data_IF_165445432120
#
_entry.id   IF_165445432120
#
_cell.length_a   1.000
_cell.length_b   1.000
_cell.length_c   1.000
_cell.angle_alpha   90.00
_cell.angle_beta   90.00
_cell.angle_gamma   90.00
#
_symmetry.space_group_name_H-M   'P 1'
#
loop_
_entity.id
_entity.type
_entity.pdbx_description
1 polymer ?
#
# COMPACT_ATOMS: atom_id res chain seq x y z
N UNK A 1 17.68 -11.88 -28.71
CA UNK A 1 17.57 -11.31 -27.52
C UNK A 1 17.58 -10.11 -26.64
N UNK A 2 16.31 -9.20 -26.31
CA UNK A 2 16.50 -7.90 -25.98
C UNK A 2 17.57 -7.73 -24.70
N UNK A 3 17.77 -6.57 -24.56
CA UNK A 3 18.83 -6.49 -23.21
C UNK A 3 17.99 -6.48 -21.63
N UNK A 4 16.34 -6.26 -22.29
CA UNK A 4 15.51 -6.74 -20.78
C UNK A 4 15.79 -8.18 -20.64
N UNK A 5 15.48 -9.25 -21.84
CA UNK A 5 15.74 -10.39 -21.36
C UNK A 5 17.28 -10.94 -20.83
N UNK A 6 18.35 -10.37 -21.62
CA UNK A 6 19.28 -10.19 -20.86
C UNK A 6 19.81 -9.93 -19.36
N UNK A 7 19.49 -8.76 -19.34
CA UNK A 7 19.28 -8.48 -17.86
C UNK A 7 18.19 -9.56 -16.79
N UNK A 8 17.53 -9.80 -17.41
CA UNK A 8 16.96 -10.87 -16.56
C UNK A 8 17.21 -12.38 -16.25
N UNK A 9 17.96 -12.80 -17.07
CA UNK A 9 18.68 -13.97 -17.29
C UNK A 9 19.55 -13.75 -16.24
N UNK A 10 20.31 -13.00 -15.96
CA UNK A 10 21.45 -12.34 -15.94
C UNK A 10 21.41 -12.35 -14.15
N UNK A 11 20.31 -11.42 -13.61
CA UNK A 11 19.74 -11.47 -13.04
C UNK A 11 19.32 -12.74 -11.64
N UNK A 12 18.54 -13.61 -12.25
CA UNK A 12 17.98 -14.65 -12.56
C UNK A 12 19.32 -15.71 -11.48
N UNK A 13 20.44 -15.51 -12.51
CA UNK A 13 21.47 -16.18 -11.17
C UNK A 13 22.13 -15.75 -10.46
N UNK A 14 22.12 -14.56 -9.69
CA UNK A 14 22.37 -13.94 -8.76
C UNK A 14 21.22 -13.61 -7.87
N UNK A 15 20.09 -13.31 -8.10
CA UNK A 15 18.97 -12.91 -6.93
C UNK A 15 17.75 -13.80 -7.16
N UNK A 16 17.06 -14.34 -6.20
CA UNK A 16 16.22 -15.83 -6.62
C UNK A 16 14.93 -14.64 -7.28
N UNK A 17 14.82 -15.48 -8.04
CA UNK A 17 13.36 -15.45 -9.41
C UNK A 17 13.69 -13.79 -10.08
N UNK A 18 15.24 -13.56 -10.18
CA UNK A 18 15.56 -12.21 -10.35
C UNK A 18 15.47 -11.10 -9.98
N UNK A 19 14.42 -11.21 -9.22
CA UNK A 19 13.93 -9.81 -8.46
C UNK A 19 14.10 -9.42 -6.82
N UNK A 20 14.07 -8.73 -6.12
CA UNK A 20 14.36 -8.48 -5.04
C UNK A 20 12.68 -7.80 -4.16
N UNK A 21 11.61 -8.06 -4.60
CA UNK A 21 10.04 -8.32 -4.72
C UNK A 21 9.46 -9.14 -5.31
N UNK A 22 8.61 -10.40 -5.28
CA UNK A 22 8.07 -11.76 -6.07
C UNK A 22 7.10 -10.99 -7.14
N UNK A 23 6.47 -10.19 -6.57
CA UNK A 23 5.48 -9.35 -8.13
C UNK A 23 6.14 -8.88 -8.90
N UNK A 24 6.92 -8.71 -8.74
CA UNK A 24 8.35 -7.56 -10.24
C UNK A 24 8.52 -8.92 -11.14
N UNK A 25 8.45 -10.20 -10.78
CA UNK A 25 9.23 -11.45 -11.84
C UNK A 25 8.08 -11.52 -12.68
N UNK A 26 6.98 -11.27 -12.83
CA UNK A 26 5.99 -11.40 -14.02
C UNK A 26 5.09 -12.71 -14.14
N UNK A 27 5.11 -13.39 -12.41
CA UNK A 27 5.03 -14.87 -12.89
C UNK A 27 3.20 -14.61 -13.05
N UNK A 28 2.83 -13.94 -12.67
CA UNK A 28 1.37 -13.85 -12.81
C UNK A 28 0.76 -13.17 -14.02
N UNK A 29 1.54 -12.90 -14.75
CA UNK A 29 0.85 -12.70 -16.31
C UNK A 29 2.19 -13.54 -17.71
N UNK A 30 3.26 -13.60 -16.68
CA UNK A 30 4.58 -13.93 -17.35
C UNK A 30 4.55 -13.10 -18.69
N UNK A 31 5.77 -13.65 -19.29
CA UNK A 31 6.84 -13.04 -20.09
C UNK A 31 7.69 -12.33 -19.61
N UNK A 32 8.58 -11.43 -19.91
CA UNK A 32 10.03 -10.84 -19.88
C UNK A 32 9.61 -9.20 -18.76
N UNK A 33 9.98 -8.83 -17.13
CA UNK A 33 9.69 -7.77 -16.79
C UNK A 33 10.34 -6.86 -17.30
N UNK A 34 10.16 -5.74 -17.64
CA UNK A 34 11.19 -4.24 -18.32
C UNK A 34 12.12 -4.43 -17.10
N UNK A 35 13.27 -4.07 -17.60
CA UNK A 35 14.02 -3.26 -16.50
C UNK A 35 14.07 -2.24 -16.85
N UNK A 36 14.20 -1.01 -16.27
CA UNK A 36 13.71 0.24 -15.86
C UNK A 36 15.01 1.16 -15.99
N UNK A 37 15.57 1.77 -16.62
CA UNK A 37 16.46 2.52 -16.70
C UNK A 37 16.61 4.27 -16.27
N UNK A 38 15.45 4.53 -16.09
CA UNK A 38 14.89 5.85 -15.74
C UNK A 38 13.65 6.18 -15.96
N UNK A 39 12.73 7.39 -14.98
CA UNK A 39 11.39 7.51 -15.13
C UNK A 39 11.37 9.01 -14.48
N UNK A 40 10.43 9.65 -15.02
CA UNK A 40 10.11 11.40 -15.39
C UNK A 40 8.72 11.36 -14.91
N UNK A 41 7.96 12.15 -14.50
CA UNK A 41 6.55 12.65 -14.55
C UNK A 41 6.19 11.33 -14.12
N UNK A 42 4.71 10.71 -15.20
CA UNK A 42 4.74 9.56 -15.20
C UNK A 42 5.02 8.55 -15.57
N UNK A 43 5.94 8.63 -17.01
CA UNK A 43 6.77 7.54 -17.70
C UNK A 43 8.25 7.43 -17.68
N UNK A 44 8.20 5.57 -17.48
CA UNK A 44 9.31 4.99 -17.35
C UNK A 44 9.86 4.83 -18.74
N UNK A 45 11.20 4.10 -18.65
CA UNK A 45 11.77 4.04 -20.27
C UNK A 45 12.63 2.38 -19.59
N UNK A 46 12.83 1.61 -20.18
CA UNK A 46 13.41 0.35 -20.29
C UNK A 46 14.75 0.31 -20.60
N UNK A 47 15.19 -0.41 -20.33
CA UNK A 47 16.31 -0.47 -20.88
C UNK A 47 16.39 -1.11 -22.43
N UNK A 48 15.68 -1.53 -23.26
CA UNK A 48 15.60 -1.40 -24.82
C UNK A 48 15.24 -0.22 -25.03
N UNK A 49 15.03 1.09 -24.33
CA UNK A 49 15.10 2.05 -25.03
C UNK A 49 13.48 2.75 -25.00
N UNK A 50 12.13 1.89 -24.73
CA UNK A 50 10.80 1.84 -24.29
C UNK A 50 10.17 2.81 -23.39
N UNK A 51 9.79 3.70 -23.91
CA UNK A 51 8.67 4.52 -23.39
C UNK A 51 7.38 3.97 -22.60
N UNK A 52 7.00 4.23 -21.20
CA UNK A 52 5.60 3.50 -20.44
C UNK A 52 5.16 4.72 -19.52
N UNK A 53 3.79 4.63 -19.80
CA UNK A 53 2.86 5.73 -19.04
C UNK A 53 2.77 4.54 -17.71
N UNK A 54 3.48 4.93 -16.53
CA UNK A 54 3.35 4.30 -15.36
C UNK A 54 2.36 4.14 -14.19
N UNK A 55 1.36 3.59 -13.93
CA UNK A 55 0.20 3.21 -12.85
C UNK A 55 0.82 2.76 -12.24
N UNK A 56 2.03 2.46 -11.70
CA UNK A 56 2.57 1.49 -10.79
C UNK A 56 3.10 2.12 -9.77
N UNK A 57 3.51 3.78 -10.35
CA UNK A 57 4.15 4.69 -9.38
C UNK A 57 4.96 3.87 -8.17
N UNK A 58 6.04 3.05 -8.52
CA UNK A 58 6.76 2.31 -7.39
C UNK A 58 5.58 1.71 -6.51
N UNK A 59 4.28 1.22 -6.69
CA UNK A 59 3.79 0.85 -5.49
C UNK A 59 3.13 1.85 -4.68
N UNK A 60 3.10 2.88 -5.33
CA UNK A 60 2.40 3.80 -4.51
C UNK A 60 3.03 5.49 -3.98
N UNK A 61 4.29 5.45 -3.46
CA UNK A 61 4.72 6.10 -3.00
C UNK A 61 4.95 7.66 -4.17
N UNK A 62 5.22 7.00 -5.67
CA UNK A 62 5.32 8.47 -5.98
C UNK A 62 4.26 9.28 -6.36
N UNK A 63 3.52 10.29 -5.40
CA UNK A 63 1.91 10.76 -5.70
C UNK A 63 2.55 11.80 -6.68
N UNK A 64 3.80 12.57 -6.37
CA UNK A 64 4.06 13.43 -7.07
C UNK A 64 4.46 13.02 -8.99
N UNK A 65 5.04 11.98 -8.90
CA UNK A 65 5.77 11.51 -10.12
C UNK A 65 6.95 10.64 -10.16
N UNK A 66 7.81 10.65 -10.93
CA UNK A 66 8.42 10.33 -11.10
C UNK A 66 9.81 11.55 -10.91
N UNK A 67 11.04 11.40 -10.64
CA UNK A 67 11.98 12.44 -10.69
C UNK A 67 11.06 14.16 -10.74
N UNK A 68 11.11 14.76 -9.41
CA UNK A 68 10.16 15.80 -8.95
C UNK A 68 11.57 16.69 -8.77
N UNK A 69 11.70 17.88 -9.54
CA UNK A 69 12.82 18.40 -9.29
C UNK A 69 12.77 18.77 -8.21
N UNK A 70 11.68 18.99 -7.18
CA UNK A 70 12.47 19.61 -5.51
C UNK A 70 12.32 18.81 -4.74
N UNK A 71 12.17 17.65 -4.74
CA UNK A 71 12.49 16.27 -4.14
C UNK A 71 13.74 15.79 -4.20
N UNK A 72 14.40 15.78 -5.63
CA UNK A 72 15.43 15.70 -6.08
C UNK A 72 16.59 16.85 -5.48
N UNK A 73 16.18 17.85 -5.24
CA UNK A 73 17.27 19.14 -5.28
C UNK A 73 17.15 19.00 -4.05
N UNK A 74 16.09 19.17 -2.94
CA UNK A 74 16.24 18.32 -1.41
C UNK A 74 16.91 17.74 -1.11
N UNK A 75 16.93 16.57 -2.21
CA UNK A 75 17.60 15.12 -1.42
C UNK A 75 18.98 15.24 -1.80
N UNK A 76 19.79 16.04 -3.11
CA UNK A 76 20.95 16.48 -2.89
C UNK A 76 21.52 17.63 -1.88
N UNK A 77 20.74 18.49 -1.77
CA UNK A 77 21.57 19.63 -0.60
C UNK A 77 21.84 18.79 0.32
N UNK A 78 20.57 18.18 0.92
CA UNK A 78 21.03 16.90 2.74
C UNK A 78 22.39 16.27 2.35
N UNK A 79 22.30 15.42 0.88
CA UNK A 79 23.46 14.50 0.81
C UNK A 79 24.83 14.48 0.60
N UNK A 80 24.99 16.14 0.14
CA UNK A 80 26.05 17.02 0.37
C UNK A 80 26.36 16.95 1.88
N UNK A 81 25.88 17.22 2.59
CA UNK A 81 25.94 16.98 4.63
C UNK A 81 26.21 15.47 5.43
N UNK A 82 26.09 15.06 4.15
CA UNK A 82 26.40 13.40 4.80
C UNK A 82 24.98 12.11 4.60
N UNK A 83 25.41 11.40 4.41
CA UNK A 83 24.54 10.11 3.95
C UNK A 83 23.53 9.97 5.50
N UNK A 84 24.48 9.88 6.52
CA UNK A 84 23.64 9.16 7.79
C UNK A 84 24.71 9.57 9.13
N UNK A 85 24.00 9.28 10.64
CA UNK A 85 25.13 10.21 11.27
C UNK A 85 24.87 9.08 12.59
N UNK A 86 24.00 8.50 12.65
CA UNK A 86 24.05 7.70 14.02
C UNK A 86 23.37 8.28 15.26
N UNK A 87 23.35 9.32 15.13
CA UNK A 87 22.59 10.80 15.87
C UNK A 87 21.17 11.10 15.37
N UNK A 88 20.39 11.98 16.26
CA UNK A 88 19.41 12.70 15.89
C UNK A 88 19.62 13.90 15.01
N UNK A 89 19.37 13.84 14.23
CA UNK A 89 19.00 14.92 13.21
C UNK A 89 17.64 15.74 13.07
N UNK A 90 17.31 17.16 12.60
CA UNK A 90 16.65 18.59 12.75
C UNK A 90 15.52 18.09 11.79
N UNK A 91 15.68 17.32 10.54
CA UNK A 91 14.61 17.15 9.57
C UNK A 91 14.06 15.48 10.17
N UNK A 92 14.48 15.17 11.48
CA UNK A 92 13.49 13.52 12.19
C UNK A 92 12.41 14.54 13.05
N UNK A 93 12.85 15.58 13.41
CA UNK A 93 12.14 16.50 14.73
C UNK A 93 11.12 17.07 13.48
N UNK A 94 11.28 17.87 12.35
CA UNK A 94 9.73 18.78 11.58
C UNK A 94 9.15 17.17 10.92
N UNK A 95 9.99 16.39 10.87
CA UNK A 95 8.86 15.02 9.92
C UNK A 95 7.69 14.41 11.09
N UNK A 96 8.52 14.45 12.30
CA UNK A 96 7.56 14.27 13.21
C UNK A 96 6.07 15.04 13.80
N UNK A 97 6.86 16.64 13.50
CA UNK A 97 5.62 17.69 13.76
C UNK A 97 4.76 17.27 12.42
N UNK A 98 5.17 17.32 11.58
CA UNK A 98 4.87 17.48 10.28
C UNK A 98 3.48 16.04 10.25
N UNK A 99 4.05 14.98 10.45
CA UNK A 99 2.83 14.05 10.57
C UNK A 99 2.21 14.09 11.82
N UNK A 100 2.37 14.29 12.92
CA UNK A 100 1.57 14.72 14.12
C UNK A 100 0.76 15.65 13.71
N UNK A 101 0.52 16.84 12.96
CA UNK A 101 0.15 17.67 12.08
C UNK A 101 -1.18 17.71 11.48
N UNK A 102 -0.49 16.91 10.06
CA UNK A 102 -0.90 16.10 9.21
C UNK A 102 -2.65 14.53 9.63
N UNK A 103 -1.94 13.80 10.45
CA UNK A 103 -2.70 12.90 11.05
C UNK A 103 -3.55 12.81 11.95
N UNK A 104 -4.68 12.65 11.96
CA UNK A 104 -5.97 12.59 12.62
C UNK A 104 -5.01 11.61 13.95
N UNK A 105 -5.43 12.20 15.16
CA UNK A 105 -4.90 11.17 16.46
C UNK A 105 -3.78 10.81 16.92
N UNK A 106 -3.00 10.87 15.94
CA UNK A 106 -1.44 11.07 16.33
C UNK A 106 -0.59 11.70 17.49
N UNK A 107 -0.46 11.41 17.96
CA UNK A 107 0.46 12.55 19.10
C UNK A 107 1.83 11.88 19.29
N UNK A 108 2.00 11.35 19.08
CA UNK A 108 3.97 10.48 18.99
C UNK A 108 3.85 10.01 18.04
N UNK A 109 4.84 9.63 17.17
CA UNK A 109 5.44 8.82 16.16
C UNK A 109 7.31 8.95 16.29
N UNK A 110 7.00 7.19 15.88
CA UNK A 110 8.67 6.60 15.77
C UNK A 110 8.78 6.55 13.94
N UNK A 111 10.04 6.71 13.73
CA UNK A 111 10.30 6.71 12.33
C UNK A 111 11.49 5.19 12.61
N UNK A 112 10.60 4.46 10.98
CA UNK A 112 11.50 2.98 11.23
C UNK A 112 11.85 2.86 9.45
N UNK A 113 12.35 2.17 8.60
CA UNK A 113 12.62 2.28 6.62
C UNK A 113 11.92 1.77 6.63
N UNK A 114 10.76 0.74 6.65
CA UNK A 114 10.12 0.44 5.77
C UNK A 114 8.19 0.26 6.38
N UNK A 115 7.43 -0.30 5.68
CA UNK A 115 6.18 -0.36 6.28
C UNK A 115 6.00 -1.89 7.27
N UNK A 116 6.81 -2.92 6.36
CA UNK A 116 6.79 -3.59 7.88
C UNK A 116 7.75 -3.76 8.65
N UNK A 117 8.62 -2.66 8.98
CA UNK A 117 9.15 -2.62 10.34
C UNK A 117 8.13 -1.88 11.53
N UNK A 118 7.20 -0.91 10.58
CA UNK A 118 6.23 0.07 11.50
C UNK A 118 5.32 -0.75 11.98
N UNK A 119 4.54 -2.11 10.87
CA UNK A 119 3.09 -2.71 11.74
C UNK A 119 4.02 -3.82 12.02
N UNK A 120 5.29 -4.02 12.27
CA UNK A 120 5.50 -5.36 13.07
C UNK A 120 5.95 -4.19 14.53
N UNK A 121 6.29 -3.74 14.67
CA UNK A 121 6.10 -2.43 15.58
C UNK A 121 4.84 -2.47 16.41
N UNK A 122 4.35 -1.58 15.58
CA UNK A 122 2.99 -1.24 15.93
C UNK A 122 2.34 -2.79 16.98
N UNK A 123 2.22 -3.92 16.10
CA UNK A 123 1.56 -5.07 16.51
C UNK A 123 2.34 -5.58 18.05
N UNK A 124 3.95 -5.51 18.50
CA UNK A 124 4.39 -5.39 19.46
C UNK A 124 4.11 -4.54 20.31
N UNK A 125 4.04 -3.39 20.23
CA UNK A 125 3.58 -2.27 20.88
C UNK A 125 1.71 -2.40 21.42
N UNK A 126 1.07 -2.89 20.83
CA UNK A 126 -0.27 -2.88 20.91
C UNK A 126 -0.25 -4.38 22.03
N UNK A 127 0.68 -5.77 21.94
CA UNK A 127 0.34 -6.06 22.81
C UNK A 127 1.16 -5.95 24.25
N UNK A 128 2.35 -5.51 23.75
CA UNK A 128 2.62 -4.57 25.06
C UNK A 128 1.83 -3.70 26.23
N UNK A 129 1.26 -3.00 25.08
CA UNK A 129 0.07 -2.51 26.20
C UNK A 129 -0.41 -3.14 26.92
N UNK A 130 -1.34 -3.92 25.84
CA UNK A 130 -2.85 -4.50 26.53
C UNK A 130 -2.31 -6.06 27.26
N UNK A 131 -1.39 -6.30 27.19
CA UNK A 131 -0.96 -7.95 27.79
C UNK A 131 -1.59 -8.57 27.32
N UNK A 132 -2.23 -8.44 26.13
CA UNK A 132 -2.95 -9.54 25.76
C UNK A 132 -2.08 -10.19 24.30
N UNK A 133 -2.31 -11.96 23.41
CA UNK A 133 -1.82 -12.06 22.61
C UNK A 133 -2.01 -12.36 21.21
N UNK A 134 -3.45 -11.82 21.26
CA UNK A 134 -4.12 -12.30 19.80
C UNK A 134 -4.00 -11.12 18.92
N UNK A 135 -4.16 -11.41 17.32
CA UNK A 135 -4.01 -10.32 16.58
C UNK A 135 -5.62 -10.95 15.66
N UNK A 136 -6.21 -9.65 15.15
CA UNK A 136 -7.31 -9.63 14.58
C UNK A 136 -6.31 -8.93 13.12
N UNK A 137 -6.64 -9.92 12.12
CA UNK A 137 -6.23 -9.10 10.21
C UNK A 137 -7.73 -9.36 9.60
N UNK A 138 -7.31 -8.88 8.58
CA UNK A 138 -8.41 -9.47 6.96
C UNK A 138 -8.22 -10.06 6.14
N UNK A 139 -8.56 -10.91 5.52
CA UNK A 139 -8.13 -11.72 4.31
C UNK A 139 -7.55 -10.70 3.15
N UNK A 140 -6.79 -11.46 2.47
CA UNK A 140 -5.93 -10.23 1.22
C UNK A 140 -5.62 -9.36 1.54
N UNK A 141 -5.58 -8.91 2.97
CA UNK A 141 -4.97 -7.36 3.43
C UNK A 141 -3.55 -8.39 3.73
N UNK A 142 -2.57 -6.58 3.24
CA UNK A 142 -0.72 -7.27 3.29
C UNK A 142 -0.44 -6.01 4.47
N UNK A 143 0.17 -7.01 5.38
CA UNK A 143 0.83 -5.52 6.34
C UNK A 143 2.34 -5.78 6.42
N UNK A 144 2.64 -5.89 5.38
CA UNK A 144 4.56 -6.87 5.74
C UNK A 144 4.47 -8.15 5.86
N UNK A 145 6.43 -8.94 6.09
CA UNK A 145 6.25 -9.87 6.38
C UNK A 145 7.18 -10.32 7.69
N UNK A 146 6.31 -10.05 8.54
CA UNK A 146 6.42 -10.01 10.17
C UNK A 146 6.10 -11.63 10.20
N UNK A 147 6.07 -12.63 10.74
CA UNK A 147 5.83 -14.20 10.56
C UNK A 147 4.47 -13.86 10.97
N UNK A 148 3.94 -12.97 12.08
CA UNK A 148 2.49 -13.08 12.78
C UNK A 148 1.37 -12.79 11.68
N UNK A 149 2.05 -12.24 10.37
CA UNK A 149 1.01 -11.59 9.50
C UNK A 149 1.13 -12.01 8.23
N UNK A 150 2.08 -13.68 8.22
CA UNK A 150 2.12 -14.55 6.98
C UNK A 150 1.04 -15.22 7.27
N UNK A 151 -0.34 -15.06 7.48
CA UNK A 151 -1.36 -16.00 8.06
C UNK A 151 -2.11 -15.82 6.45
N UNK A 152 -2.75 -17.13 6.41
CA UNK A 152 -4.15 -17.16 5.66
C UNK A 152 -5.57 -17.53 6.40
N UNK A 153 -6.52 -17.15 6.09
CA UNK A 153 -8.02 -17.64 6.74
C UNK A 153 -7.92 -19.37 7.03
N UNK A 154 -8.47 -19.98 8.13
CA UNK A 154 -8.16 -21.07 8.42
C UNK A 154 -9.49 -21.88 7.70
N UNK A 155 -9.61 -22.91 7.57
CA UNK A 155 -10.99 -23.82 7.19
C UNK A 155 -12.30 -23.63 8.08
N UNK A 156 -12.45 -22.56 8.78
CA UNK A 156 -13.87 -22.32 9.59
C UNK A 156 -13.74 -20.98 9.77
N UNK A 157 -14.80 -20.36 10.41
CA UNK A 157 -15.64 -18.96 10.72
C UNK A 157 -14.34 -18.02 11.75
N UNK A 158 -14.03 -18.79 12.76
CA UNK A 158 -13.30 -18.60 14.03
C UNK A 158 -12.32 -19.44 14.31
N UNK A 159 -11.05 -19.93 13.05
CA UNK A 159 -9.94 -20.91 13.22
C UNK A 159 -9.42 -19.77 13.24
N UNK A 160 -8.13 -20.26 14.01
CA UNK A 160 -6.71 -19.12 14.17
C UNK A 160 -5.99 -19.70 12.72
N UNK A 161 -5.27 -18.80 12.04
CA UNK A 161 -4.94 -18.73 10.77
C UNK A 161 -3.56 -19.72 10.64
N UNK A 162 -3.09 -19.90 9.37
CA UNK A 162 -2.61 -21.09 9.08
C UNK A 162 -1.25 -20.55 8.49
N UNK A 163 -0.32 -20.88 8.57
CA UNK A 163 0.90 -19.68 7.99
C UNK A 163 0.65 -19.86 6.47
N UNK A 164 0.96 -18.55 5.72
CA UNK A 164 1.04 -18.65 4.25
C UNK A 164 2.22 -18.50 3.71
N UNK A 165 3.33 -19.08 4.19
CA UNK A 165 4.78 -19.19 4.03
C UNK A 165 5.56 -19.94 4.78
N UNK A 166 6.52 -20.68 3.84
CA UNK A 166 7.25 -21.63 4.37
C UNK A 166 8.58 -21.16 5.41
N UNK A 167 8.79 -21.60 6.41
CA UNK A 167 9.39 -21.58 7.28
C UNK A 167 8.71 -20.10 8.91
N UNK A 168 7.45 -20.13 8.34
CA UNK A 168 6.90 -19.86 9.58
C UNK A 168 6.10 -20.74 10.92
N UNK A 169 7.07 -20.67 11.86
CA UNK A 169 6.11 -21.63 12.66
C UNK A 169 4.55 -21.54 12.81
N UNK A 170 3.85 -22.63 13.10
CA UNK A 170 2.65 -22.73 13.33
C UNK A 170 2.39 -21.70 14.80
N UNK A 171 3.14 -22.07 15.33
CA UNK A 171 2.77 -22.07 17.31
C UNK A 171 2.74 -19.83 16.85
N UNK A 172 3.49 -19.23 15.86
CA UNK A 172 3.62 -18.24 15.54
C UNK A 172 2.44 -17.50 14.89
N UNK A 173 2.00 -18.17 14.44
CA UNK A 173 0.16 -17.51 13.45
C UNK A 173 -0.61 -18.18 14.40
N UNK A 174 -0.52 -19.15 15.62
CA UNK A 174 -1.56 -19.71 16.22
C UNK A 174 -2.39 -18.41 16.91
N UNK A 175 -1.66 -17.27 17.18
CA UNK A 175 -2.40 -15.99 17.73
C UNK A 175 -2.88 -14.70 16.94
N UNK A 176 -3.04 -15.49 15.77
CA UNK A 176 -3.34 -14.45 14.51
C UNK A 176 -4.72 -15.20 14.27
N UNK A 177 -5.54 -14.35 14.06
CA UNK A 177 -7.29 -14.70 13.58
C UNK A 177 -7.15 -14.02 12.08
N UNK A 178 -7.59 -14.41 11.52
CA UNK A 178 -7.77 -14.02 9.85
C UNK A 178 -9.56 -14.13 9.37
N UNK A 179 -10.21 -12.67 8.95
CA UNK A 179 -11.50 -12.59 9.01
C UNK A 179 -11.77 -11.86 7.48
N UNK A 180 -13.53 -12.03 7.19
CA UNK A 180 -13.31 -11.76 6.00
C UNK A 180 -13.17 -9.92 5.87
N UNK A 181 -13.13 -9.23 4.93
CA UNK A 181 -12.67 -7.80 5.26
C UNK A 181 -14.34 -7.25 4.45
N UNK A 182 -14.92 -6.65 5.16
CA UNK A 182 -16.53 -5.95 5.46
C UNK A 182 -17.56 -7.17 5.55
N UNK A 183 -16.79 -8.58 6.52
CA UNK A 183 -18.06 -9.48 7.16
C UNK A 183 -17.83 -8.70 8.53
N UNK A 184 -19.19 -8.30 8.82
CA UNK A 184 -19.33 -7.62 10.10
C UNK A 184 -19.72 -8.48 11.02
N UNK A 185 -20.33 -10.23 10.34
CA UNK A 185 -20.76 -11.47 11.61
C UNK A 185 -19.99 -12.01 11.68
N UNK A 186 -19.17 -12.29 10.85
CA UNK A 186 -17.57 -12.40 11.80
C UNK A 186 -16.61 -12.02 12.46
N UNK A 187 -16.89 -10.17 12.23
CA UNK A 187 -16.29 -9.67 13.38
C UNK A 187 -16.86 -9.72 14.84
N UNK A 188 -17.94 -9.54 14.92
CA UNK A 188 -18.66 -9.82 15.74
C UNK A 188 -18.67 -10.86 16.91
N UNK A 189 -18.66 -12.04 16.08
CA UNK A 189 -18.72 -13.51 16.96
C UNK A 189 -17.16 -13.52 17.42
N UNK A 190 -16.28 -12.63 16.44
CA UNK A 190 -15.21 -13.11 16.68
C UNK A 190 -14.66 -11.97 18.22
N UNK A 191 -15.25 -10.68 18.73
CA UNK A 191 -15.05 -10.10 19.68
C UNK A 191 -16.48 -10.48 20.82
N UNK A 192 -17.09 -11.10 20.22
CA UNK A 192 -18.06 -11.99 21.06
C UNK A 192 -17.24 -13.18 21.74
N UNK A 193 -16.97 -13.58 21.35
CA UNK A 193 -16.03 -14.69 22.16
C UNK A 193 -14.55 -14.78 22.32
N UNK A 194 -13.98 -13.97 21.82
CA UNK A 194 -12.57 -13.54 22.13
C UNK A 194 -11.87 -12.45 22.48
N UNK A 195 -12.96 -11.24 22.45
CA UNK A 195 -13.05 -10.05 22.64
C UNK A 195 -11.86 -9.23 23.89
N UNK A 196 -11.93 -10.53 24.67
CA UNK A 196 -11.23 -10.26 25.96
C UNK A 196 -9.86 -10.83 25.96
N UNK A 197 -8.91 -11.16 24.89
CA UNK A 197 -8.02 -11.81 24.86
C UNK A 197 -7.15 -11.04 23.08
N UNK A 198 -7.50 -10.45 22.64
CA UNK A 198 -7.45 -9.93 21.08
C UNK A 198 -6.84 -8.20 22.15
N UNK A 199 -5.34 -8.39 21.73
CA UNK A 199 -4.69 -7.14 21.47
C UNK A 199 -4.87 -6.03 20.81
N UNK A 200 -4.84 -6.19 19.25
CA UNK A 200 -5.30 -5.30 18.16
C UNK A 200 -5.73 -5.90 17.18
N UNK A 201 -6.48 -5.14 16.12
CA UNK A 201 -6.60 -5.00 15.19
C UNK A 201 -6.04 -4.29 13.86
N UNK A 202 -5.63 -5.35 13.38
CA UNK A 202 -5.03 -4.86 11.86
C UNK A 202 -6.04 -4.43 10.60
N UNK A 203 -5.79 -3.52 10.36
CA UNK A 203 -7.05 -3.05 8.96
C UNK A 203 -6.41 -2.18 8.18
N UNK A 204 -6.08 -2.35 6.81
CA UNK A 204 -6.13 -1.88 5.46
C UNK A 204 -7.38 -0.74 5.58
N UNK A 205 -7.60 0.07 5.84
CA UNK A 205 -8.69 0.89 6.32
C UNK A 205 -9.34 1.07 4.08
N UNK A 206 -8.31 1.15 3.36
CA UNK A 206 -9.30 0.83 1.90
C UNK A 206 -7.89 -0.24 1.41
N UNK A 207 -8.47 -1.52 1.43
CA UNK A 207 -7.65 -2.79 0.72
C UNK A 207 -6.77 -2.30 -0.37
N UNK A 208 -5.75 -2.34 -0.48
CA UNK A 208 -5.35 -2.38 -2.11
C UNK A 208 -4.30 -3.55 -2.09
N UNK A 209 -4.15 -4.71 -1.60
CA UNK A 209 -3.26 -6.06 -1.70
C UNK A 209 -4.06 -7.10 -2.24
N UNK A 210 -5.36 -6.78 -2.10
CA UNK A 210 -6.05 -7.91 -3.36
C UNK A 210 -7.17 -7.05 -4.12
N UNK A 211 -6.58 -6.06 -5.24
CA UNK A 211 -6.60 -5.32 -5.96
C UNK A 211 -7.54 -3.78 -5.00
N UNK A 212 -7.87 -3.17 -5.40
CA UNK A 212 -8.92 -2.33 -4.67
C UNK A 212 -10.13 -2.58 -4.24
N UNK A 213 -10.35 -2.64 -2.85
CA UNK A 213 -11.77 -2.94 -1.99
C UNK A 213 -12.02 -2.19 -0.85
N UNK A 214 -12.75 -0.89 -1.09
CA UNK A 214 -13.08 -0.06 -0.34
C UNK A 214 -13.56 -0.27 0.90
N UNK A 215 -13.59 0.31 1.83
CA UNK A 215 -14.75 -0.62 3.23
C UNK A 215 -15.91 0.01 3.07
N UNK A 216 -17.05 -1.03 3.30
CA UNK A 216 -18.29 -0.70 3.76
C UNK A 216 -18.82 0.89 4.56
N UNK A 217 -19.33 1.90 4.73
CA UNK A 217 -19.32 2.91 5.23
C UNK A 217 -19.63 2.19 6.97
N UNK A 218 -20.12 1.16 7.26
CA UNK A 218 -20.48 0.53 8.99
C UNK A 218 -18.79 0.16 8.91
N UNK A 219 -18.34 -0.78 8.37
CA UNK A 219 -17.28 -1.75 8.39
C UNK A 219 -15.98 -1.07 9.34
N UNK A 220 -15.67 0.14 9.21
CA UNK A 220 -14.32 0.72 9.70
C UNK A 220 -15.27 1.35 11.23
N UNK A 221 -16.38 1.84 11.31
CA UNK A 221 -16.75 2.19 12.30
C UNK A 221 -17.11 0.76 13.51
N UNK A 222 -17.56 -0.05 13.17
CA UNK A 222 -17.71 -1.35 13.80
C UNK A 222 -16.73 -1.55 14.33
N UNK A 223 -15.86 -1.70 13.64
CA UNK A 223 -14.26 -2.13 13.92
C UNK A 223 -14.17 -0.90 15.14
N UNK A 224 -13.81 0.12 15.23
CA UNK A 224 -13.19 1.08 16.07
C UNK A 224 -14.54 0.97 17.42
N UNK A 225 -16.13 0.56 17.71
CA UNK A 225 -16.75 0.34 18.32
C UNK A 225 -16.16 -0.86 19.23
N UNK A 226 -15.92 -2.06 18.55
CA UNK A 226 -15.90 -3.07 19.16
C UNK A 226 -14.01 -3.21 19.76
N UNK A 227 -13.72 -2.79 19.16
CA UNK A 227 -11.94 -2.49 19.92
C UNK A 227 -11.97 -1.31 20.93
N UNK A 228 -12.48 -0.25 21.02
CA UNK A 228 -12.99 0.36 22.64
C UNK A 228 -14.08 -0.29 23.52
N UNK A 229 -14.91 -1.09 23.03
CA UNK A 229 -15.99 -1.83 24.11
C UNK A 229 -14.82 -3.05 24.84
N UNK A 230 -13.77 -3.99 24.27
CA UNK A 230 -12.71 -4.55 24.51
C UNK A 230 -12.10 -3.84 24.95
N UNK A 231 -11.46 -3.32 24.71
CA UNK A 231 -9.72 -2.60 25.17
C UNK A 231 -9.20 -2.97 24.30
N UNK A 232 -9.30 -3.15 23.30
CA UNK A 232 -8.20 -3.63 22.08
C UNK A 232 -8.16 -2.38 21.56
N UNK A 233 -6.70 -2.69 20.60
CA UNK A 233 -5.64 -1.52 19.78
C UNK A 233 -6.48 -2.07 18.75
N UNK A 234 -6.78 -0.62 18.10
CA UNK A 234 -7.31 -0.37 16.44
C UNK A 234 -5.85 0.24 15.93
N UNK A 235 -5.03 -0.50 14.85
CA UNK A 235 -4.22 -0.47 14.06
C UNK A 235 -4.77 0.21 12.85
N UNK A 236 -4.75 1.45 12.16
CA UNK A 236 -4.94 1.30 10.46
C UNK A 236 -3.96 1.15 9.85
N UNK A 237 -3.46 0.27 9.14
CA UNK A 237 -2.32 0.38 8.16
C UNK A 237 -2.20 1.14 6.85
N UNK A 238 -2.02 2.62 7.39
CA UNK A 238 -1.91 3.61 6.57
C UNK A 238 -0.75 3.39 5.56
N UNK A 239 -0.04 2.49 5.51
CA UNK A 239 1.23 2.47 4.20
C UNK A 239 0.83 2.76 3.07
N UNK A 240 -0.56 2.32 2.72
CA UNK A 240 -0.98 2.41 1.26
C UNK A 240 -1.66 3.64 0.91
N UNK A 241 -2.51 3.79 1.90
CA UNK A 241 -3.67 4.74 2.02
C UNK A 241 -3.02 5.88 2.48
N UNK A 242 -2.06 6.48 3.52
CA UNK A 242 -1.68 7.37 4.08
C UNK A 242 -0.97 8.53 2.98
N UNK A 243 -1.63 9.69 2.83
CA UNK A 243 -1.21 10.65 2.14
C UNK A 243 -1.54 10.30 0.56
N UNK A 244 -2.31 9.11 0.51
CA UNK A 244 -2.59 8.92 -1.30
C UNK A 244 -3.72 9.29 -1.33
N UNK A 245 -4.80 8.67 -0.41
CA UNK A 245 -6.27 9.11 -0.51
C UNK A 245 -6.90 10.05 0.01
N UNK A 246 -6.19 10.78 0.47
CA UNK A 246 -6.17 11.99 0.91
C UNK A 246 -5.28 12.94 2.00
N UNK A 247 -5.10 14.12 2.34
CA UNK A 247 -4.17 14.83 3.05
C UNK A 247 -4.31 14.12 4.76
N UNK A 248 -5.08 13.29 5.49
CA UNK A 248 -5.40 13.01 6.00
C UNK A 248 -5.81 11.70 6.42
N UNK A 249 -4.96 11.01 4.65
CA UNK A 249 -5.34 9.70 4.94
C UNK A 249 -6.90 9.48 4.80
N UNK A 250 -7.00 8.12 5.10
CA UNK A 250 -8.06 6.94 5.10
C UNK A 250 -9.14 7.30 6.39
N UNK A 251 -8.66 7.87 7.50
CA UNK A 251 -8.98 8.57 8.85
C UNK A 251 -9.41 9.65 8.46
N UNK A 252 -9.31 10.67 7.85
CA UNK A 252 -9.56 11.98 7.31
C UNK A 252 -11.36 11.45 6.16
N UNK A 253 -10.84 10.53 5.65
CA UNK A 253 -11.64 9.92 4.34
C UNK A 253 -13.37 9.51 5.30
N UNK A 254 -13.17 8.75 6.14
CA UNK A 254 -14.02 7.83 6.70
C UNK A 254 -14.32 8.28 7.61
N UNK A 255 -13.96 9.29 8.40
CA UNK A 255 -14.17 9.80 9.94
C UNK A 255 -13.83 8.83 10.96
N UNK A 256 -13.30 7.75 11.07
CA UNK A 256 -12.56 6.87 12.05
C UNK A 256 -10.94 7.25 12.62
N UNK A 257 -10.95 7.34 13.88
CA UNK A 257 -9.97 7.31 14.36
C UNK A 257 -9.50 6.00 14.67
N UNK A 258 -7.89 5.69 14.54
CA UNK A 258 -7.29 4.32 14.90
C UNK A 258 -6.55 4.87 16.83
N UNK A 259 -6.01 3.64 17.34
CA UNK A 259 -5.35 3.93 18.38
C UNK A 259 -4.10 4.47 18.19
N UNK A 260 -3.47 3.62 16.84
CA UNK A 260 -1.98 3.62 16.04
C UNK A 260 -2.72 3.46 14.68
N UNK A 261 -1.27 3.95 14.34
CA UNK A 261 -1.43 4.17 12.95
C UNK A 261 -0.07 4.12 12.26
N UNK A 262 0.34 3.13 11.05
CA UNK A 262 1.47 2.76 10.18
C UNK A 262 1.46 3.41 9.16
N UNK A 263 1.91 4.40 8.55
CA UNK A 263 2.93 5.14 7.54
C UNK A 263 4.15 4.58 6.62
N UNK A 264 4.03 4.19 5.35
CA UNK A 264 4.89 4.19 4.34
C UNK A 264 5.43 5.12 2.93
N UNK A 265 5.32 4.53 2.24
CA UNK A 265 5.46 4.93 0.76
C UNK A 265 5.33 6.27 0.61
N UNK A 266 4.44 7.01 0.58
CA UNK A 266 4.28 8.50 0.16
C UNK A 266 5.28 9.56 1.15
N UNK A 267 4.85 9.02 2.37
CA UNK A 267 5.91 9.26 3.43
C UNK A 267 7.59 9.32 3.29
N UNK A 268 7.71 8.97 2.20
CA UNK A 268 9.27 8.75 1.83
C UNK A 268 9.58 9.43 0.45
N UNK A 269 8.73 9.94 -0.13
CA UNK A 269 8.74 10.51 -1.59
C UNK A 269 9.44 9.92 -3.10
N UNK A 270 9.42 8.16 -2.64
CA UNK A 270 10.02 7.81 -3.26
C UNK A 270 11.44 6.37 -2.53
N UNK A 271 11.64 7.04 -1.33
CA UNK A 271 13.02 6.81 -0.26
C UNK A 271 12.69 6.29 0.26
N UNK A 272 13.00 4.79 0.82
CA UNK A 272 12.58 4.42 2.02
C UNK A 272 12.69 4.28 3.42
N UNK A 273 11.42 5.11 3.87
CA UNK A 273 10.79 5.50 5.39
C UNK A 273 9.75 4.73 5.43
N UNK A 274 9.15 4.14 6.63
CA UNK A 274 8.45 3.97 7.19
C UNK A 274 7.36 4.89 8.65
N UNK A 275 7.07 4.44 9.12
CA UNK A 275 6.63 5.50 10.67
C UNK A 275 4.94 4.51 11.30
N UNK A 276 5.34 4.58 12.63
CA UNK A 276 4.01 4.14 13.37
C UNK A 276 4.06 5.11 14.43
N UNK A 277 2.61 5.34 14.91
CA UNK A 277 2.35 6.12 16.17
C UNK A 277 1.07 6.17 16.38
N UNK A 278 0.60 6.83 16.59
CA UNK A 278 -0.71 7.38 17.70
C UNK A 278 -0.83 7.96 18.88
N UNK A 279 -1.65 7.47 19.92
CA UNK A 279 -1.84 7.66 21.20
C UNK A 279 -0.79 7.70 22.10
N UNK A 280 -0.46 8.66 22.89
CA UNK A 280 0.64 9.12 23.86
C UNK A 280 0.68 8.33 24.77
N UNK A 281 -0.55 7.69 25.06
CA UNK A 281 -0.75 6.36 26.27
C UNK A 281 0.08 5.14 26.26
N UNK A 282 -0.33 4.93 24.82
CA UNK A 282 0.65 3.47 23.95
C UNK A 282 2.17 4.23 23.59
N UNK A 283 2.19 4.80 22.81
CA UNK A 283 3.39 5.24 22.21
C UNK A 283 4.77 5.27 23.37
N UNK A 284 4.45 5.69 24.81
CA UNK A 284 5.76 5.80 25.61
C UNK A 284 5.45 4.24 26.34
N UNK A 285 5.14 3.45 25.89
CA UNK A 285 5.41 2.26 26.28
C UNK A 285 6.71 1.86 25.36
N UNK A 286 7.40 2.39 24.28
CA UNK A 286 8.40 2.03 23.46
C UNK A 286 9.55 2.68 23.83
N UNK A 287 10.41 1.73 24.37
CA UNK A 287 12.15 1.90 25.19
C UNK A 287 12.25 3.76 23.79
N UNK A 288 12.93 4.33 24.87
CA UNK A 288 13.28 4.35 26.21
C UNK A 288 12.66 5.21 27.15
N UNK A 289 11.48 5.45 27.22
CA UNK A 289 10.42 5.27 28.33
C UNK A 289 9.67 4.38 28.44
N UNK A 290 9.21 2.96 27.53
CA UNK A 290 8.73 1.90 28.30
C UNK A 290 9.14 0.64 28.15
N UNK A 291 9.29 -0.36 28.61
CA UNK A 291 9.72 -1.56 28.03
C UNK A 291 9.60 -2.77 26.62
N UNK A 292 8.69 -1.67 26.02
CA UNK A 292 8.90 -2.35 24.62
C UNK A 292 9.87 -2.22 23.40
N UNK A 293 10.47 -2.86 22.66
CA UNK A 293 11.76 -2.81 22.38
C UNK A 293 11.02 -2.41 20.87
N UNK A 294 11.80 -1.26 20.21
CA UNK A 294 12.26 -0.81 18.81
C UNK A 294 13.73 -0.17 18.51
N UNK A 295 14.27 -1.08 17.73
CA UNK A 295 15.37 0.02 17.04
C UNK A 295 15.76 0.09 15.79
N UNK A 296 16.42 1.07 14.62
CA UNK A 296 16.78 0.89 13.73
C UNK A 296 17.91 1.65 13.65
N UNK A 297 18.87 1.38 12.61
CA UNK A 297 20.33 1.62 12.34
C UNK A 297 20.12 2.70 11.47
N UNK A 298 19.32 2.91 10.31
CA UNK A 298 18.75 3.75 9.39
C UNK A 298 17.63 4.63 9.46
N UNK A 299 16.25 4.45 10.79
CA UNK A 299 15.49 4.62 11.05
C UNK A 299 15.59 6.79 11.16
N UNK A 300 15.25 7.35 10.62
CA UNK A 300 15.08 8.49 10.43
C UNK A 300 16.36 9.13 9.23
N UNK A 301 16.69 8.11 8.32
CA UNK A 301 18.16 8.35 7.30
C UNK A 301 17.34 9.90 6.74
N UNK A 302 18.55 10.81 6.92
CA UNK A 302 18.03 12.61 6.80
C UNK A 302 18.07 12.38 5.18
N UNK A 303 18.90 11.83 4.26
CA UNK A 303 18.16 11.77 2.93
C UNK A 303 17.03 11.17 2.24
N UNK A 304 16.63 10.49 3.14
CA UNK A 304 15.07 9.55 2.92
C UNK A 304 13.71 10.87 3.75
N UNK A 305 14.33 10.92 4.29
CA UNK A 305 13.08 12.25 5.84
C UNK A 305 13.09 13.83 4.72
N UNK A 306 14.33 13.49 4.01
CA UNK A 306 14.44 15.24 3.21
C UNK A 306 13.46 14.89 2.20
N UNK A 307 13.92 13.85 1.32
CA UNK A 307 12.37 13.72 -0.02
C UNK A 307 11.15 13.37 0.54
N UNK A 308 10.75 12.41 1.74
CA UNK A 308 9.37 12.43 2.49
C UNK A 308 9.16 14.32 2.87
N UNK A 309 9.85 14.77 3.34
CA UNK A 309 9.40 16.45 3.45
C UNK A 309 9.13 17.37 2.86
N UNK A 310 9.93 17.03 1.60
CA UNK A 310 9.70 17.94 -0.04
C UNK A 310 8.28 17.74 -0.39
N UNK A 311 8.00 15.70 -0.42
CA UNK A 311 6.89 15.66 -0.94
C UNK A 311 5.73 16.05 -0.12
N UNK A 312 5.60 15.63 1.19
CA UNK A 312 4.79 16.38 2.42
C UNK A 312 4.38 17.67 2.40
N UNK A 313 5.31 18.34 1.82
CA UNK A 313 5.02 20.04 1.77
C UNK A 313 4.19 20.50 0.40
N UNK A 314 4.60 19.57 -0.92
CA UNK A 314 3.91 20.03 -1.85
C UNK A 314 2.39 19.47 -1.98
N UNK A 315 2.45 18.16 -1.46
CA UNK A 315 0.71 17.58 -1.50
C UNK A 315 -0.14 18.40 -0.33
N UNK A 316 0.53 19.25 0.17
CA UNK A 316 -0.77 20.34 1.07
C UNK A 316 -1.63 21.36 0.03
N UNK A 317 -0.43 21.43 -1.03
CA UNK A 317 -1.52 22.60 -2.12
C UNK A 317 -2.90 22.56 -2.33
N UNK A 318 -3.49 23.67 -2.14
CA UNK A 318 -4.84 23.65 -2.24
C UNK A 318 -5.45 22.83 -3.93
N UNK A 319 -6.45 21.85 -3.42
CA UNK A 319 -6.52 21.07 -4.74
C UNK A 319 -5.96 20.41 -5.37
N UNK A 320 -4.99 19.58 -4.48
CA UNK A 320 -4.54 18.62 -4.69
C UNK A 320 -4.82 17.44 -5.00
N UNK A 321 -5.66 16.90 -3.35
CA UNK A 321 -6.16 15.57 -3.68
C UNK A 321 -7.73 15.68 -4.72
N UNK A 322 -8.07 16.90 -4.71
CA UNK A 322 -9.40 17.07 -5.82
C UNK A 322 -8.98 16.71 -7.30
N UNK A 323 -7.95 17.13 -7.43
CA UNK A 323 -7.58 16.97 -9.06
C UNK A 323 -7.14 15.59 -9.15
N UNK A 324 -6.48 14.93 -8.04
CA UNK A 324 -5.45 13.28 -8.09
C UNK A 324 -7.06 12.93 -7.82
N UNK A 325 -8.11 12.92 -7.52
CA UNK A 325 -8.82 11.98 -7.39
C UNK A 325 -9.96 11.95 -8.58
N UNK A 326 -10.16 13.56 -9.28
CA UNK A 326 -10.26 13.46 -10.72
C UNK A 326 -9.86 12.75 -11.69
N UNK A 327 -8.88 12.72 -11.36
CA UNK A 327 -7.44 11.89 -12.60
C UNK A 327 -7.93 10.24 -12.14
N UNK A 328 -8.07 9.93 -11.10
CA UNK A 328 -8.03 8.75 -11.08
C UNK A 328 -9.35 7.61 -11.43
N UNK A 329 -10.56 8.80 -11.25
CA UNK A 329 -12.08 8.59 -11.53
C UNK A 329 -12.35 8.81 -12.99
N UNK A 330 -11.94 9.60 -14.15
CA UNK A 330 -11.01 10.03 -15.05
C UNK A 330 -10.73 8.87 -16.26
N UNK A 331 -9.78 8.06 -15.46
CA UNK A 331 -9.29 6.78 -15.89
C UNK A 331 -10.17 5.91 -15.47
N UNK A 332 -10.87 4.99 -14.42
CA UNK A 332 -11.63 4.56 -14.57
C UNK A 332 -12.93 4.48 -15.73
N UNK A 333 -13.79 5.88 -15.81
CA UNK A 333 -14.67 5.81 -16.30
C UNK A 333 -14.30 5.61 -17.85
N UNK A 334 -13.33 6.15 -18.45
CA UNK A 334 -12.49 5.86 -19.38
C UNK A 334 -12.51 4.35 -20.03
N UNK A 335 -12.10 3.92 -18.95
CA UNK A 335 -11.66 2.14 -19.10
C UNK A 335 -12.92 1.00 -19.44
N UNK A 336 -13.81 1.65 -18.30
CA UNK A 336 -15.06 1.16 -18.21
C UNK A 336 -15.65 1.38 -19.51
N UNK A 337 -16.02 2.29 -20.12
CA UNK A 337 -16.36 2.75 -21.18
C UNK A 337 -15.78 1.91 -22.43
N UNK A 338 -14.33 2.09 -22.60
CA UNK A 338 -13.88 1.23 -23.35
C UNK A 338 -14.36 -0.36 -23.18
N UNK A 339 -14.58 -0.51 -22.41
CA UNK A 339 -15.11 -2.43 -22.59
C UNK A 339 -16.45 -2.54 -22.28
N UNK A 340 -16.93 -1.52 -22.26
CA UNK A 340 -18.70 -1.72 -22.50
C UNK A 340 -18.71 -1.96 -24.02
N UNK A 341 -17.87 -1.01 -24.74
CA UNK A 341 -17.54 -0.77 -26.18
C UNK A 341 -17.58 -1.94 -26.98
N UNK A 342 -16.75 -2.84 -26.72
CA UNK A 342 -16.24 -4.17 -26.52
C UNK A 342 -16.97 -5.69 -26.19
N UNK A 343 -18.42 -5.50 -25.48
CA UNK A 343 -19.01 -6.03 -24.66
C UNK A 343 -17.89 -6.68 -23.82
N UNK A 344 -16.86 -6.79 -23.33
CA UNK A 344 -16.09 -6.71 -22.26
C UNK A 344 -16.33 -6.82 -21.26
N UNK A 345 -16.60 -7.75 -20.01
CA UNK A 345 -17.32 -7.96 -18.68
C UNK A 345 -15.96 -7.07 -18.19
N UNK A 346 -16.48 -6.14 -17.62
CA UNK A 346 -14.81 -5.03 -17.07
C UNK A 346 -15.66 -4.53 -16.13
N UNK A 347 -15.10 -4.07 -15.19
CA UNK A 347 -15.72 -3.07 -13.86
C UNK A 347 -14.29 -1.99 -13.35
N UNK A 348 -14.07 -0.84 -12.87
CA UNK A 348 -13.38 -0.31 -12.54
C UNK A 348 -13.65 0.81 -11.58
N UNK A 349 -12.71 0.94 -10.25
CA UNK A 349 -13.32 1.80 -8.81
C UNK A 349 -12.10 2.41 -8.49
N UNK A 350 -11.94 3.51 -8.29
CA UNK A 350 -11.27 4.45 -7.19
C UNK A 350 -11.24 4.91 -5.86
N UNK A 351 -10.45 5.18 -5.63
CA UNK A 351 -10.37 6.04 -3.90
C UNK A 351 -9.18 6.78 -3.70
N UNK A 352 -9.54 8.30 -3.75
CA UNK A 352 -7.95 8.94 -4.26
C UNK A 352 -7.52 8.77 -5.39
N UNK A 353 -6.16 8.50 -4.81
CA UNK A 353 -5.04 8.45 -6.07
C UNK A 353 -4.72 7.26 -6.38
N UNK A 354 -5.72 6.00 -5.80
CA UNK A 354 -5.65 5.07 -6.13
C UNK A 354 -6.96 4.14 -7.10
N UNK A 355 -6.29 3.02 -7.91
CA UNK A 355 -8.08 2.55 -8.57
C UNK A 355 -7.70 0.96 -8.71
N UNK A 356 -8.70 -0.05 -8.88
CA UNK A 356 -8.58 -1.12 -8.97
C UNK A 356 -9.49 -1.38 -10.50
N UNK A 357 -8.69 -2.66 -11.30
CA UNK A 357 -9.53 -2.93 -12.41
C UNK A 357 -9.74 -4.48 -12.00
N UNK A 358 -10.96 -4.56 -12.84
CA UNK A 358 -11.75 -5.90 -12.28
C UNK A 358 -12.50 -6.76 -13.70
N UNK A 359 -11.88 -7.44 -14.32
CA UNK A 359 -12.43 -8.53 -15.34
C UNK A 359 -13.51 -9.46 -14.71
N UNK A 360 -14.57 -8.70 -14.63
CA UNK A 360 -16.47 -8.76 -13.70
C UNK A 360 -16.62 -7.67 -14.17
N UNK A 361 -18.08 -8.17 -13.95
CA UNK A 361 -19.08 -6.98 -14.66
C UNK A 361 -19.27 -5.75 -13.37
N UNK A 362 -19.02 -5.93 -12.15
CA UNK A 362 -19.06 -5.06 -11.33
C UNK A 362 -17.95 -5.47 -9.87
N UNK A 363 -17.61 -4.12 -9.34
CA UNK A 363 -16.03 -4.13 -8.53
C UNK A 363 -16.37 -5.19 -7.38
N UNK A 364 -15.33 -6.07 -7.04
CA UNK A 364 -15.84 -6.71 -5.37
C UNK A 364 -15.87 -5.85 -4.31
N UNK A 365 -16.47 -6.60 -3.27
CA UNK A 365 -16.44 -5.92 -2.13
C UNK A 365 -15.76 -6.53 -1.26
N UNK A 366 -15.40 -8.09 -1.29
CA UNK A 366 -14.53 -8.71 -0.54
C UNK A 366 -13.60 -9.46 -1.47
N UNK A 367 -12.42 -10.36 -0.25
CA UNK A 367 -11.22 -11.14 -0.84
C UNK A 367 -12.26 -12.07 -1.98
N UNK A 368 -12.65 -12.71 -1.63
CA UNK A 368 -13.99 -13.97 -2.31
C UNK A 368 -14.23 -13.92 -3.72
N UNK A 369 -14.82 -12.33 -3.49
CA UNK A 369 -15.18 -11.63 -5.05
C UNK A 369 -14.30 -11.35 -5.66
N UNK A 370 -12.79 -10.95 -5.25
CA UNK A 370 -12.19 -10.40 -6.02
C UNK A 370 -11.10 -11.36 -6.52
N UNK A 371 -10.87 -12.72 -6.13
CA UNK A 371 -10.62 -14.30 -6.49
C UNK A 371 -11.50 -14.55 -7.74
N UNK A 372 -12.77 -14.58 -7.93
CA UNK A 372 -13.42 -14.53 -9.32
C UNK A 372 -13.50 -13.86 -10.65
N UNK A 373 -12.54 -12.66 -10.28
CA UNK A 373 -12.15 -12.39 -11.13
C UNK A 373 -11.26 -13.15 -12.48
N UNK A 374 -11.74 -12.97 -13.59
CA UNK A 374 -11.18 -13.39 -14.70
C UNK A 374 -9.65 -13.37 -15.02
N UNK A 375 -8.73 -14.13 -14.42
CA UNK A 375 -7.02 -13.69 -14.55
C UNK A 375 -6.81 -13.80 -15.87
N UNK A 376 -7.24 -14.88 -16.61
CA UNK A 376 -6.55 -14.78 -17.93
C UNK A 376 -6.94 -13.46 -18.67
N UNK A 377 -8.32 -13.19 -18.92
CA UNK A 377 -9.18 -11.47 -19.25
C UNK A 377 -7.54 -10.73 -18.86
N UNK A 378 -7.22 -10.38 -17.53
CA UNK A 378 -7.05 -9.33 -16.99
C UNK A 378 -5.35 -9.69 -17.47
N UNK A 379 -4.47 -10.71 -17.72
CA UNK A 379 -3.32 -11.01 -18.55
C UNK A 379 -3.38 -11.22 -19.62
N UNK A 380 -4.69 -11.31 -20.28
CA UNK A 380 -4.23 -10.84 -22.03
C UNK A 380 -4.41 -8.88 -22.11
N UNK A 381 -4.86 -8.52 -21.20
CA UNK A 381 -5.44 -6.93 -21.31
C UNK A 381 -3.95 -5.72 -20.88
N UNK A 382 -3.21 -6.76 -20.36
CA UNK A 382 -2.15 -6.46 -19.43
C UNK A 382 -0.50 -6.42 -20.33
N UNK A 383 -1.27 -7.89 -21.13
CA UNK A 383 0.45 -7.36 -22.43
C UNK A 383 -0.06 -6.70 -23.44
N UNK A 384 -1.02 -6.77 -23.47
CA UNK A 384 -1.84 -5.51 -25.04
C UNK A 384 -1.76 -4.06 -24.02
N UNK A 385 -2.03 -4.08 -23.28
CA UNK A 385 -1.51 -2.63 -22.34
C UNK A 385 -0.09 -2.47 -22.59
N UNK A 386 0.80 -2.76 -21.93
CA UNK A 386 2.10 -2.85 -21.92
C UNK A 386 2.67 -2.73 -23.39
N UNK A 387 2.19 -3.55 -24.34
CA UNK A 387 2.74 -3.87 -26.07
C UNK A 387 2.40 -2.22 -26.42
N UNK A 388 1.39 -1.35 -25.76
CA UNK A 388 1.06 -0.27 -26.44
C UNK A 388 1.85 1.14 -25.37
N UNK A 389 2.60 0.59 -24.54
CA UNK A 389 3.24 1.46 -24.00
C UNK A 389 2.49 2.14 -22.30
N UNK A 390 2.04 1.46 -21.96
CA UNK A 390 1.15 1.49 -20.65
C UNK A 390 1.55 0.47 -19.28
N UNK A 391 1.58 0.67 -18.51
CA UNK A 391 2.60 -0.16 -17.74
C UNK A 391 1.52 0.16 -16.41
N UNK A 392 0.94 -1.30 -15.98
CA UNK A 392 -0.10 -1.62 -15.10
C UNK A 392 0.68 -2.50 -14.18
N UNK A 393 0.53 -2.67 -13.39
CA UNK A 393 0.41 -3.16 -12.43
C UNK A 393 0.46 -5.28 -12.60
N UNK A 394 1.71 -5.60 -12.78
CA UNK A 394 1.66 -7.45 -13.13
C UNK A 394 1.04 -8.21 -12.72
N UNK A 395 -0.08 -7.95 -11.46
CA UNK A 395 -1.10 -8.97 -11.01
C UNK A 395 -2.29 -8.24 -11.10
N UNK A 396 -3.39 -9.14 -11.42
CA UNK A 396 -4.99 -8.64 -10.90
C UNK A 396 -5.04 -8.80 -9.73
N UNK A 397 -4.37 -8.84 -8.76
CA UNK A 397 -4.64 -8.58 -7.29
C UNK A 397 -3.83 -7.34 -6.70
N UNK A 398 -3.23 -6.39 -7.71
CA UNK A 398 -2.79 -5.07 -7.25
C UNK A 398 -3.64 -4.07 -7.81
N UNK A 399 -3.63 -2.99 -6.49
CA UNK A 399 -4.27 -1.78 -7.07
C UNK A 399 -3.39 -0.60 -8.24
N UNK A 400 -3.59 -0.30 -8.84
CA UNK A 400 -2.52 1.16 -9.60
C UNK A 400 -2.54 2.62 -9.21
N UNK A 401 -2.24 3.19 -9.33
CA UNK A 401 -1.71 4.40 -9.00
C UNK A 401 -1.98 5.41 -9.71
N UNK A 402 -2.47 6.93 -9.77
CA UNK A 402 -2.18 7.96 -10.65
C UNK A 402 -1.09 8.97 -9.65
N UNK A 403 -0.39 9.80 -10.53
CA UNK A 403 0.30 10.93 -9.60
C UNK A 403 0.31 12.02 -10.14
N UNK A 404 0.31 13.53 -9.55
CA UNK A 404 0.08 14.74 -10.10
C UNK A 404 1.00 14.82 -11.01
N UNK A 405 1.71 13.92 -11.86
CA UNK A 405 2.42 13.89 -12.92
C UNK A 405 1.38 13.51 -14.20
N UNK A 406 0.50 13.01 -14.04
CA UNK A 406 -0.72 12.25 -14.85
C UNK A 406 -1.41 13.31 -15.77
N UNK A 407 -1.28 13.70 -16.88
CA UNK A 407 -1.85 14.81 -17.22
C UNK A 407 -3.47 14.22 -18.26
N UNK A 408 -4.50 15.28 -18.89
CA UNK A 408 -5.76 14.77 -19.44
C UNK A 408 -5.46 13.86 -20.44
N UNK A 409 -4.12 14.32 -21.19
CA UNK A 409 -4.00 13.90 -22.43
C UNK A 409 -3.26 11.85 -22.31
N UNK A 410 -2.37 12.12 -21.33
CA UNK A 410 -2.01 10.71 -20.44
C UNK A 410 -3.28 10.04 -20.15
N UNK A 411 -4.22 10.24 -19.66
CA UNK A 411 -5.12 9.62 -19.58
C UNK A 411 -6.47 9.41 -20.58
N UNK A 412 -6.31 10.04 -21.79
CA UNK A 412 -6.73 9.85 -23.05
C UNK A 412 -6.16 9.08 -23.75
N UNK A 413 -4.41 9.13 -23.75
CA UNK A 413 -3.66 8.20 -24.47
C UNK A 413 -4.06 6.47 -24.06
N UNK A 414 -4.22 6.71 -22.46
CA UNK A 414 -4.50 5.08 -21.95
C UNK A 414 -5.68 4.95 -22.18
N UNK A 415 -7.13 5.64 -22.19
CA UNK A 415 -8.33 5.15 -22.93
C UNK A 415 -8.41 4.70 -24.39
N UNK A 416 -7.21 5.57 -25.15
CA UNK A 416 -7.20 4.76 -26.23
C UNK A 416 -6.49 3.56 -26.68
N UNK A 417 -5.62 3.47 -26.19
CA UNK A 417 -4.70 2.25 -26.15
C UNK A 417 -5.40 0.49 -25.19
N UNK A 418 -6.18 1.43 -24.43
CA UNK A 418 -7.27 0.54 -23.26
C UNK A 418 -8.37 -0.09 -24.72
N UNK A 419 -8.86 1.05 -25.51
CA UNK A 419 -10.32 0.70 -26.33
C UNK A 419 -9.40 -0.20 -27.30
N UNK A 420 -8.16 -0.57 -28.05
CA UNK A 420 -7.56 -0.94 -29.04
C UNK A 420 -6.99 -2.71 -28.29
N UNK A 421 -6.73 -2.23 -27.08
CA UNK A 421 -6.59 -3.59 -26.05
C UNK A 421 -7.84 -4.36 -25.90
N UNK A 422 -9.04 -4.23 -25.77
CA UNK A 422 -10.35 -4.55 -25.57
C UNK A 422 -11.00 -5.42 -26.69
N UNK A 423 -10.65 -4.30 -28.00
CA UNK A 423 -11.17 -4.73 -29.50
C UNK A 423 -10.12 -5.86 -29.51
N UNK A 424 -8.71 -6.41 -29.30
CA UNK A 424 -8.43 -7.30 -29.77
C UNK A 424 -8.75 -8.68 -28.75
N UNK A 425 -9.04 -8.36 -27.51
CA UNK A 425 -9.91 -9.38 -26.81
C UNK A 425 -11.01 -10.65 -27.18
N UNK A 426 -12.07 -9.77 -28.00
CA UNK A 426 -12.84 -9.99 -28.60
C UNK A 426 -12.47 -10.96 -30.05
#
# INVERSE_FOLDING_TARGET
MSRNESLFARAQKVIPGGVNSPVRAFRAVGGTPPFIVRGKGCRIWDADGREYLDYVGSWGPLVLGHADAEVLATMHEVADRGLSFGAPTELEVEMAELLVRLVPGLELVRLVSSGTEATMSALRLARGFTGRSRIVKFEGCYHGHADSLLVKAGSGALTLGNPSSAGVPAETTAQTLVLGYNDLAQLEAAFGELGGSIACVIVEPVAGNMNLIAPRPEFLRRIRELCTRHGAVLIFDEVMTGFRVGLHGAQGLYGVRADLVTLGKVIGGGMPVGAFGGRRDIMERIAPLGAVYQAGTLSGNPVAVAAGLATLKKIQAPGFYDRLAATALSLCDGLAAAARKHGVAFSAQSVGGMFGLYFRATPPSSYAEAMQCDKEAFKRFFHEMLARGVYLAPSAYEAGFVSAAHSAADIAATVKAADAAFESMV
#
